data_IF_991223057811
#
_entry.id   IF_991223057811
#
_cell.length_a   1.000
_cell.length_b   1.000
_cell.length_c   1.000
_cell.angle_alpha   90.00
_cell.angle_beta   90.00
_cell.angle_gamma   90.00
#
_symmetry.space_group_name_H-M   'P 1'
#
loop_
_entity.id
_entity.type
_entity.pdbx_description
1 polymer ?
#
# COMPACT_ATOMS: atom_id res chain seq x y z
N UNK A 1 7.74 -29.25 3.93
CA UNK A 1 7.52 -27.57 3.14
C UNK A 1 7.21 -26.91 4.85
N UNK A 2 7.93 -25.50 4.80
CA UNK A 2 7.16 -24.11 6.04
C UNK A 2 6.32 -23.89 5.26
N UNK A 3 4.79 -23.70 5.79
CA UNK A 3 3.91 -23.17 5.59
C UNK A 3 4.20 -21.26 5.42
N UNK A 4 4.10 -20.68 4.27
CA UNK A 4 4.06 -19.44 4.16
C UNK A 4 3.51 -18.41 5.24
N UNK A 5 4.18 -17.57 5.54
CA UNK A 5 3.73 -16.41 6.58
C UNK A 5 2.42 -15.78 5.87
N UNK A 6 1.32 -15.66 6.96
CA UNK A 6 0.37 -15.34 6.39
C UNK A 6 0.25 -14.19 6.09
N UNK A 7 0.94 -13.40 6.30
CA UNK A 7 0.98 -11.94 5.42
C UNK A 7 0.98 -12.55 4.06
N UNK A 8 1.36 -13.54 3.38
CA UNK A 8 1.34 -13.66 1.30
C UNK A 8 -0.05 -13.91 1.39
N UNK A 9 0.11 -13.36 0.29
CA UNK A 9 -1.28 -13.00 -1.32
C UNK A 9 -1.71 -12.07 -1.58
N UNK A 10 -3.23 -11.50 -2.03
CA UNK A 10 -3.51 -10.31 -2.11
C UNK A 10 -5.07 -9.89 -1.10
N UNK A 11 -4.70 -8.38 -1.08
CA UNK A 11 -5.09 -7.64 0.07
C UNK A 11 -6.16 -6.68 -0.39
N UNK A 12 -7.33 -6.06 -0.09
CA UNK A 12 -7.92 -5.07 -0.09
C UNK A 12 -7.24 -4.28 1.26
N UNK A 13 -6.63 -2.99 1.22
CA UNK A 13 -6.04 -2.09 2.33
C UNK A 13 -6.76 -0.87 2.24
N UNK A 14 -7.81 -0.70 3.82
CA UNK A 14 -8.13 0.72 3.57
C UNK A 14 -7.61 0.94 4.43
N UNK A 15 -6.92 2.50 3.95
CA UNK A 15 -5.68 3.70 4.77
C UNK A 15 -6.59 4.77 5.18
N UNK A 16 -5.97 5.10 6.66
CA UNK A 16 -6.78 5.72 7.39
C UNK A 16 -5.30 7.05 7.88
N UNK A 17 -5.28 8.54 6.92
CA UNK A 17 -4.63 8.97 7.56
C UNK A 17 -5.30 10.07 8.24
N UNK A 18 -5.12 10.88 9.59
CA UNK A 18 -5.45 11.98 10.51
C UNK A 18 -5.52 12.94 9.04
N UNK A 19 -7.12 13.49 9.00
CA UNK A 19 -7.51 15.05 8.50
C UNK A 19 -7.89 14.38 6.81
N UNK A 20 -7.60 13.72 6.46
CA UNK A 20 -7.71 13.32 4.77
C UNK A 20 -9.22 11.98 5.26
N UNK A 21 -9.74 12.10 3.57
CA UNK A 21 -10.80 11.22 3.52
C UNK A 21 -9.99 9.97 3.60
N UNK A 22 -10.66 8.64 3.99
CA UNK A 22 -10.16 7.23 3.94
C UNK A 22 -9.60 6.45 2.45
N UNK A 23 -8.85 5.88 2.27
CA UNK A 23 -8.20 5.71 1.04
C UNK A 23 -8.75 3.85 1.00
N UNK A 24 -8.22 3.37 -0.32
CA UNK A 24 -8.38 1.99 -0.75
C UNK A 24 -7.46 1.49 -1.62
N UNK A 25 -6.57 0.84 -1.27
CA UNK A 25 -5.18 -0.26 -2.15
C UNK A 25 -5.42 -1.30 -2.33
N UNK A 26 -5.03 -1.85 -2.93
CA UNK A 26 -4.89 -3.42 -3.51
C UNK A 26 -2.86 -3.66 -3.20
N UNK A 27 -2.74 -4.30 -2.41
CA UNK A 27 -1.47 -5.44 -1.88
C UNK A 27 -1.23 -6.78 -2.57
N UNK A 28 -0.09 -6.76 -2.60
CA UNK A 28 0.24 -8.21 -3.11
C UNK A 28 1.49 -8.86 -2.44
N UNK A 29 1.89 -9.57 -1.77
CA UNK A 29 2.90 -9.65 -0.70
C UNK A 29 2.99 -11.04 -1.00
N UNK A 30 4.27 -11.71 -1.86
CA UNK A 30 5.07 -12.62 -2.53
C UNK A 30 5.83 -13.17 -1.25
N UNK A 31 6.25 -14.56 -1.42
CA UNK A 31 6.65 -15.31 -0.59
C UNK A 31 8.38 -15.42 -0.46
N UNK A 32 8.95 -14.58 -1.49
CA UNK A 32 10.13 -13.88 -1.55
C UNK A 32 10.52 -12.49 -1.05
N UNK A 33 9.69 -12.03 -0.47
CA UNK A 33 9.60 -10.85 0.51
C UNK A 33 9.11 -9.40 -0.55
N UNK A 34 8.95 -9.66 -1.29
CA UNK A 34 8.65 -8.81 -2.60
C UNK A 34 6.96 -8.39 -2.31
N UNK A 35 6.88 -6.81 -2.23
CA UNK A 35 5.43 -6.18 -1.85
C UNK A 35 5.41 -5.57 -3.49
N UNK A 36 3.89 -5.80 -3.46
CA UNK A 36 3.16 -4.84 -4.58
C UNK A 36 2.18 -4.00 -4.37
N UNK A 37 1.69 -2.49 -4.47
CA UNK A 37 0.35 -1.86 -3.75
C UNK A 37 0.10 -0.83 -5.47
N UNK A 38 -1.11 -1.32 -5.57
CA UNK A 38 -1.48 -0.13 -6.62
C UNK A 38 -2.77 0.88 -5.68
N UNK A 39 -2.38 2.05 -6.09
CA UNK A 39 -2.95 2.93 -4.97
C UNK A 39 -4.35 3.23 -5.95
N UNK A 40 -5.36 3.85 -5.71
CA UNK A 40 -6.12 4.75 -6.42
C UNK A 40 -5.91 5.74 -7.13
N UNK A 41 -5.89 6.01 -8.37
CA UNK A 41 -5.95 6.82 -9.19
C UNK A 41 -6.62 7.32 -10.32
N UNK A 42 -6.57 8.98 -10.80
CA UNK A 42 -6.22 10.23 -10.06
C UNK A 42 -6.63 10.59 -8.81
N UNK A 43 -5.64 11.25 -8.01
CA UNK A 43 -6.45 11.92 -6.66
C UNK A 43 -6.06 13.26 -7.07
N UNK A 44 -7.76 14.15 -6.18
CA UNK A 44 -7.10 15.76 -6.23
C UNK A 44 -5.99 15.88 -5.41
N UNK A 45 -5.20 16.82 -5.91
CA UNK A 45 -4.09 17.66 -4.91
C UNK A 45 -4.53 18.12 -4.06
N UNK A 46 -3.94 18.43 -2.69
CA UNK A 46 -4.01 19.58 -1.88
C UNK A 46 -4.28 20.85 -2.08
N UNK A 47 -5.07 21.50 -2.00
CA UNK A 47 -5.03 22.99 -1.80
C UNK A 47 -3.63 23.90 -1.77
N UNK A 48 -3.99 24.84 -3.15
CA UNK A 48 -2.27 25.05 -2.56
C UNK A 48 -1.67 24.94 -4.13
N UNK A 49 -1.77 23.29 -4.81
CA UNK A 49 -0.70 23.11 -5.42
C UNK A 49 -1.23 23.69 -7.40
N UNK A 50 0.23 24.04 -7.88
CA UNK A 50 -0.18 24.77 -9.45
C UNK A 50 -0.88 23.52 -10.03
N UNK A 51 -0.74 22.48 -10.14
CA UNK A 51 -1.97 21.08 -10.68
C UNK A 51 -2.71 20.43 -10.07
N UNK A 52 -3.68 19.92 -10.42
CA UNK A 52 -5.03 19.52 -10.02
C UNK A 52 -4.81 17.89 -10.01
N UNK A 53 -3.99 17.54 -10.34
CA UNK A 53 -4.40 15.70 -10.12
C UNK A 53 -3.46 15.17 -10.12
N UNK A 54 -2.73 14.16 -9.61
CA UNK A 54 -1.26 13.29 -8.93
C UNK A 54 -2.29 11.74 -9.84
N UNK A 55 -1.04 11.15 -9.99
CA UNK A 55 -1.33 9.94 -10.98
C UNK A 55 0.13 9.10 -9.90
N UNK A 56 -0.58 7.75 -9.53
CA UNK A 56 0.78 7.56 -8.74
C UNK A 56 1.07 6.21 -9.53
N UNK A 57 2.23 5.76 -9.36
CA UNK A 57 2.31 4.60 -10.15
C UNK A 57 2.52 3.22 -9.23
N UNK A 58 1.85 1.89 -9.45
CA UNK A 58 2.22 0.89 -8.44
C UNK A 58 3.44 0.59 -7.66
N UNK A 59 3.38 0.86 -6.43
CA UNK A 59 4.11 1.39 -5.73
C UNK A 59 4.98 -0.60 -5.64
N UNK A 60 6.40 -0.30 -5.44
CA UNK A 60 7.02 -1.71 -5.59
C UNK A 60 8.13 -1.66 -4.61
N UNK A 61 8.26 -2.55 -3.40
CA UNK A 61 9.44 -2.68 -2.48
C UNK A 61 9.33 -3.77 -1.24
N UNK A 62 9.66 -4.04 -0.71
CA UNK A 62 9.75 -5.54 0.21
C UNK A 62 9.49 -5.39 1.27
N UNK A 63 9.32 -6.40 1.94
CA UNK A 63 9.20 -6.73 3.17
C UNK A 63 9.26 -7.88 3.70
N UNK A 64 9.77 -8.04 5.43
CA UNK A 64 10.19 -9.59 5.97
C UNK A 64 8.93 -9.70 7.88
N UNK A 65 9.18 -11.11 7.39
CA UNK A 65 8.31 -11.54 8.79
C UNK A 65 9.22 -10.77 9.98
N UNK A 66 8.56 -10.22 11.05
CA UNK A 66 8.97 -10.04 12.18
C UNK A 66 8.51 -10.69 13.63
N UNK A 67 7.74 -11.57 13.16
CA UNK A 67 7.78 -12.81 14.18
C UNK A 67 6.57 -13.68 13.16
N UNK A 68 5.67 -14.65 13.82
CA UNK A 68 4.86 -15.34 13.68
C UNK A 68 3.76 -14.98 12.84
N UNK A 69 3.09 -13.94 13.04
CA UNK A 69 2.02 -12.75 12.19
C UNK A 69 2.36 -11.81 11.78
N UNK A 70 4.17 -10.72 12.63
CA UNK A 70 4.45 -9.76 12.30
C UNK A 70 4.91 -9.57 11.08
N UNK A 71 4.99 -8.19 10.51
CA UNK A 71 5.78 -8.08 9.38
C UNK A 71 6.17 -6.38 9.48
N UNK A 72 6.95 -6.20 8.64
CA UNK A 72 8.02 -4.67 8.36
C UNK A 72 7.93 -4.91 6.99
N UNK A 73 7.44 -3.57 6.02
CA UNK A 73 7.29 -3.64 4.76
C UNK A 73 8.40 -1.76 4.42
N UNK A 74 8.73 -1.79 3.34
CA UNK A 74 9.01 -0.39 3.01
C UNK A 74 8.87 -0.72 1.60
N UNK A 75 7.70 -0.09 0.71
CA UNK A 75 7.94 0.53 -0.65
C UNK A 75 7.62 1.93 -1.27
N UNK A 76 7.87 2.14 -2.16
CA UNK A 76 8.19 3.04 -3.16
C UNK A 76 7.29 3.00 -4.14
N UNK A 77 6.37 4.70 -4.45
CA UNK A 77 5.65 4.73 -5.48
C UNK A 77 6.36 6.35 -6.30
N UNK A 78 5.84 6.41 -7.80
CA UNK A 78 6.40 7.36 -8.14
C UNK A 78 4.93 8.50 -8.32
N UNK A 79 4.94 10.22 -8.70
CA UNK A 79 4.01 10.52 -8.71
C UNK A 79 4.14 11.42 -10.11
N UNK A 80 3.13 11.48 -10.86
CA UNK A 80 3.20 12.83 -11.67
C UNK A 80 1.77 13.61 -11.61
N UNK A 81 1.87 14.40 -12.37
CA UNK A 81 0.59 15.31 -12.70
C UNK A 81 0.12 15.06 -13.84
N UNK A 82 -1.14 16.07 -14.01
CA UNK A 82 -2.33 15.53 -15.26
C UNK A 82 -1.24 16.00 -16.47
N UNK A 83 -0.37 16.64 -16.77
CA UNK A 83 0.68 16.70 -17.93
C UNK A 83 1.50 15.88 -18.18
N UNK A 84 1.92 14.84 -17.32
CA UNK A 84 3.17 13.81 -16.64
C UNK A 84 4.10 14.08 -15.97
N UNK A 85 4.41 15.89 -15.77
CA UNK A 85 5.03 15.81 -14.87
C UNK A 85 5.63 15.24 -13.87
N UNK A 86 6.85 15.02 -13.24
CA UNK A 86 7.33 14.29 -12.04
C UNK A 86 7.45 15.05 -11.15
N UNK A 87 6.31 14.53 -9.94
CA UNK A 87 5.66 15.65 -9.24
C UNK A 87 6.74 15.04 -7.67
N UNK A 88 7.16 13.90 -7.73
CA UNK A 88 7.99 13.01 -6.87
C UNK A 88 7.89 11.98 -6.30
N UNK A 89 8.74 11.42 -5.16
CA UNK A 89 8.07 9.91 -4.90
C UNK A 89 7.42 9.98 -3.46
N UNK A 90 7.00 9.14 -3.07
CA UNK A 90 6.61 8.49 -2.12
C UNK A 90 7.14 7.13 -1.73
N UNK A 91 8.37 7.08 -0.12
CA UNK A 91 8.24 6.21 0.36
C UNK A 91 7.44 5.88 1.53
N UNK A 92 7.22 4.47 1.90
CA UNK A 92 6.02 4.09 2.84
C UNK A 92 6.91 3.13 3.70
N UNK A 93 7.06 3.23 4.85
CA UNK A 93 7.20 2.47 5.89
C UNK A 93 6.26 1.69 6.63
N UNK A 94 5.65 0.50 6.69
CA UNK A 94 4.53 0.05 7.52
C UNK A 94 5.09 -1.15 8.47
N UNK A 95 4.51 -1.31 9.49
CA UNK A 95 4.75 -2.24 10.37
C UNK A 95 3.22 -3.19 10.82
N UNK A 96 3.22 -4.38 10.31
CA UNK A 96 2.03 -4.61 10.60
C UNK A 96 1.55 -6.40 11.11
N UNK A 97 0.50 -6.49 11.60
CA UNK A 97 0.41 -7.79 12.50
C UNK A 97 -1.17 -8.63 11.60
N UNK A 98 -1.08 -9.63 11.38
CA UNK A 98 -2.12 -10.47 10.78
C UNK A 98 -2.55 -11.12 12.19
N UNK A 99 -4.08 -11.06 11.63
CA UNK A 99 -5.29 -11.52 12.58
C UNK A 99 -4.66 -13.01 12.82
N UNK A 100 -5.11 -13.96 13.57
CA UNK A 100 -4.92 -15.64 13.92
C UNK A 100 -6.15 -15.97 13.02
N UNK A 101 -7.00 -15.96 12.06
CA UNK A 101 -7.84 -16.16 11.08
C UNK A 101 -6.71 -15.92 10.10
N UNK A 102 -5.95 -15.45 10.09
CA UNK A 102 -4.72 -15.39 8.53
C UNK A 102 -6.20 -14.52 7.71
N UNK A 103 -7.20 -13.76 8.07
CA UNK A 103 -7.93 -13.05 6.85
C UNK A 103 -7.96 -11.33 6.80
N UNK A 104 -7.67 -11.05 7.86
CA UNK A 104 -7.32 -9.44 8.14
C UNK A 104 -5.72 -9.59 8.95
N UNK A 105 -4.97 -7.84 8.20
CA UNK A 105 -4.17 -7.72 9.45
C UNK A 105 -4.12 -6.15 9.71
N UNK A 106 -3.35 -5.17 10.61
CA UNK A 106 -3.48 -4.29 10.56
C UNK A 106 -2.65 -3.34 11.02
N UNK A 107 -2.07 -2.33 11.25
CA UNK A 107 -0.63 -1.58 11.73
C UNK A 107 -0.47 0.13 11.21
N UNK A 108 0.78 0.06 11.74
CA UNK A 108 0.46 1.94 11.27
C UNK A 108 1.91 1.85 10.56
N UNK A 109 1.67 3.08 10.06
CA UNK A 109 2.63 3.41 8.53
C UNK A 109 2.72 4.76 9.07
N UNK A 110 4.02 5.01 8.17
CA UNK A 110 4.57 6.51 8.00
C UNK A 110 5.20 6.46 6.22
N UNK A 111 4.79 7.74 5.70
CA UNK A 111 5.26 8.24 4.24
C UNK A 111 5.93 9.23 4.42
N UNK A 112 7.37 9.19 3.63
CA UNK A 112 8.03 10.41 3.42
C UNK A 112 7.88 10.73 1.99
N UNK A 113 7.94 11.86 2.12
CA UNK A 113 7.03 12.79 0.71
C UNK A 113 8.91 13.27 0.11
N UNK A 114 9.35 13.01 -1.05
CA UNK A 114 10.43 13.54 -1.41
C UNK A 114 10.13 14.03 -2.78
N UNK A 115 11.10 15.50 -3.21
CA UNK A 115 10.59 16.14 -4.83
C UNK A 115 11.36 15.03 -5.86
N UNK A 116 11.18 15.24 -6.73
CA UNK A 116 12.01 14.91 -7.72
C UNK A 116 13.25 14.56 -7.81
N UNK A 117 14.00 15.87 -7.31
CA UNK A 117 15.14 15.99 -6.77
C UNK A 117 16.13 14.85 -5.28
N UNK A 118 15.13 14.27 -4.87
CA UNK A 118 15.12 13.65 -3.82
C UNK A 118 14.80 14.47 -2.29
N UNK A 119 15.14 15.66 -1.96
CA UNK A 119 14.76 16.24 -1.08
C UNK A 119 13.28 15.61 -0.65
N UNK A 120 13.64 15.65 0.99
CA UNK A 120 12.54 15.57 1.56
C UNK A 120 11.75 16.60 1.88
N UNK A 121 10.44 16.50 1.57
CA UNK A 121 9.61 17.62 2.05
C UNK A 121 8.68 17.52 2.97
N UNK A 122 8.11 16.32 3.09
CA UNK A 122 6.91 16.24 4.37
C UNK A 122 7.28 15.01 4.94
N UNK A 123 6.22 14.27 6.05
CA UNK A 123 6.02 12.95 6.38
C UNK A 123 5.16 13.24 7.07
N UNK A 124 4.57 11.90 6.48
CA UNK A 124 2.65 11.78 6.94
C UNK A 124 2.58 10.45 7.70
N UNK A 125 1.71 10.60 8.85
CA UNK A 125 1.47 8.91 9.43
C UNK A 125 0.05 8.56 9.24
N UNK A 126 -0.02 7.58 9.62
CA UNK A 126 -1.39 7.09 9.20
C UNK A 126 -1.47 5.03 9.77
N UNK A 127 -2.94 4.56 9.84
CA UNK A 127 -3.29 3.45 9.67
C UNK A 127 -3.58 2.46 8.80
N UNK A 128 -3.44 1.27 8.62
CA UNK A 128 -4.04 0.33 7.50
C UNK A 128 -4.74 -0.78 8.40
N UNK A 129 -5.62 -1.02 7.82
CA UNK A 129 -6.38 -2.27 7.88
C UNK A 129 -6.37 -3.18 6.23
N UNK A 130 -6.46 -4.34 7.17
CA UNK A 130 -6.74 -4.79 5.64
C UNK A 130 -7.58 -6.36 5.70
N UNK A 131 -8.28 -6.45 4.36
CA UNK A 131 -9.20 -7.93 4.45
C UNK A 131 -8.86 -8.83 2.95
N UNK A 132 -8.33 -9.73 3.08
CA UNK A 132 -7.94 -11.07 2.00
C UNK A 132 -8.89 -11.05 0.90
N UNK A 133 -8.32 -10.71 -0.51
CA UNK A 133 -9.09 -10.75 -1.29
C UNK A 133 -8.69 -12.45 -1.63
N UNK A 134 -9.83 -13.33 -1.00
CA UNK A 134 -9.52 -14.65 -1.91
C UNK A 134 -10.09 -15.23 -3.23
N UNK A 135 -9.38 -15.86 -3.96
CA UNK A 135 -10.49 -17.01 -5.22
C UNK A 135 -11.77 -17.11 -4.40
N UNK A 136 -12.71 -16.20 -5.43
CA UNK A 136 -14.13 -16.76 -5.52
C UNK A 136 -14.12 -18.41 -5.92
N UNK A 137 -15.13 -19.39 -5.20
CA UNK A 137 -15.06 -20.48 -5.57
C UNK A 137 -16.06 -20.95 -7.09
N UNK A 138 -15.59 -21.54 -7.83
CA UNK A 138 -15.89 -21.99 -9.10
C UNK A 138 -17.36 -22.14 -8.71
N UNK A 139 -18.54 -21.32 -9.43
CA UNK A 139 -20.10 -21.92 -10.15
C UNK A 139 -19.66 -23.22 -10.24
N UNK A 140 -20.26 -24.45 -9.74
CA UNK A 140 -20.76 -25.50 -10.83
C UNK A 140 -21.66 -25.21 -11.47
N UNK A 141 -21.33 -25.15 -12.82
CA UNK A 141 -22.66 -25.02 -13.83
C UNK A 141 -23.33 -26.34 -13.98
N UNK A 142 -24.55 -25.98 -13.24
CA UNK A 142 -24.96 -27.33 -13.55
C UNK A 142 -26.25 -27.04 -14.96
N UNK A 143 -25.96 -27.83 -15.32
CA UNK A 143 -26.42 -28.04 -17.48
C UNK A 143 -28.29 -28.47 -17.32
#
# INVERSE_FOLDING_TARGET
MTEPHPLVGAWRVAVQVPGTPAGTNLATFAADGTVAVAFPTPNPVAPGQTHKLEYWSTALGSWSASGERGAAMTFVSLGADEAGTPIGTHTIAATVEVAADSASWEGPFTIEIAAADGTVLASVGGTVSATRIAAGAAAKQTG
#
